data_IF_889301333651
#
_entry.id   IF_889301333651
#
_cell.length_a   1.000
_cell.length_b   1.000
_cell.length_c   1.000
_cell.angle_alpha   90.00
_cell.angle_beta   90.00
_cell.angle_gamma   90.00
#
_symmetry.space_group_name_H-M   'P 1'
#
loop_
_entity.id
_entity.type
_entity.pdbx_description
1 polymer ?
#
# COMPACT_ATOMS: atom_id res chain seq x y z
N UNK A 1 3.75 8.60 20.31
CA UNK A 1 4.88 8.35 19.02
C UNK A 1 4.45 8.88 18.17
N UNK A 2 5.44 9.46 17.77
CA UNK A 2 6.06 10.34 16.23
C UNK A 2 5.99 9.51 15.10
N UNK A 3 5.58 9.94 14.21
CA UNK A 3 4.67 8.74 12.88
C UNK A 3 5.67 8.69 11.80
N UNK A 4 7.20 8.87 11.94
CA UNK A 4 8.52 8.33 11.42
C UNK A 4 8.61 7.46 12.70
N UNK A 5 8.71 6.91 13.47
CA UNK A 5 9.34 5.31 14.40
C UNK A 5 7.87 4.99 13.79
N UNK A 6 6.72 4.92 13.19
CA UNK A 6 5.79 4.10 12.71
C UNK A 6 6.12 3.64 11.06
N UNK A 7 6.24 4.57 10.95
CA UNK A 7 6.86 4.40 9.22
C UNK A 7 8.28 3.16 9.46
N UNK A 8 9.18 3.55 10.12
CA UNK A 8 10.34 2.59 10.54
C UNK A 8 10.01 0.93 10.72
N UNK A 9 8.81 0.86 11.94
CA UNK A 9 8.60 -0.33 12.09
C UNK A 9 8.06 -0.68 11.10
N UNK A 10 7.35 -0.39 9.93
CA UNK A 10 6.44 -0.82 8.90
C UNK A 10 7.50 -1.37 7.68
N UNK A 11 8.31 -0.26 7.77
CA UNK A 11 9.79 -0.76 6.79
C UNK A 11 10.18 -1.87 7.48
N UNK A 12 10.60 -2.31 8.52
CA UNK A 12 10.89 -3.42 9.70
C UNK A 12 10.37 -4.42 8.95
N UNK A 13 8.95 -4.48 9.20
CA UNK A 13 8.16 -5.49 8.71
C UNK A 13 8.08 -6.10 7.50
N UNK A 14 7.93 -4.99 6.64
CA UNK A 14 8.54 -5.25 5.09
C UNK A 14 9.98 -6.17 4.88
N UNK A 15 10.46 -5.72 5.24
CA UNK A 15 12.37 -6.58 5.07
C UNK A 15 11.97 -7.80 5.83
N UNK A 16 11.63 -8.12 6.84
CA UNK A 16 11.33 -9.25 7.88
C UNK A 16 10.52 -10.17 7.00
N UNK A 17 9.72 -9.61 6.17
CA UNK A 17 8.97 -10.21 5.25
C UNK A 17 9.23 -10.64 4.26
N UNK A 18 10.39 -10.37 3.55
CA UNK A 18 11.49 -9.89 2.37
C UNK A 18 10.04 -9.45 1.10
N UNK A 19 9.05 -8.26 1.37
CA UNK A 19 8.36 -7.78 0.50
C UNK A 19 9.18 -6.25 0.24
N UNK A 20 9.56 -6.42 -1.48
CA UNK A 20 9.88 -5.42 -2.11
C UNK A 20 9.19 -3.92 -1.54
N UNK A 21 10.18 -2.98 -1.18
CA UNK A 21 9.54 -1.30 -1.25
C UNK A 21 10.35 -0.60 -1.98
N UNK A 22 9.90 0.66 -2.31
CA UNK A 22 10.59 1.16 -2.79
C UNK A 22 10.30 2.74 -2.08
N UNK A 23 11.32 3.44 -1.53
CA UNK A 23 11.40 4.41 -0.82
C UNK A 23 11.09 5.90 -1.56
N UNK A 24 9.51 6.67 -1.33
CA UNK A 24 9.00 7.64 -1.77
C UNK A 24 10.31 8.83 -1.64
N UNK A 25 10.14 10.17 -2.83
CA UNK A 25 10.22 11.33 -2.42
C UNK A 25 9.47 12.04 -1.05
N UNK A 26 9.43 12.31 -0.10
CA UNK A 26 8.30 13.41 0.81
C UNK A 26 8.10 14.33 -0.03
N UNK A 27 7.48 14.44 -0.70
CA UNK A 27 6.25 15.79 -1.47
C UNK A 27 5.50 15.78 -1.78
N UNK A 28 4.61 16.83 -1.56
CA UNK A 28 3.05 16.82 -2.00
C UNK A 28 2.87 16.07 -2.73
N UNK A 29 1.42 15.16 -2.09
CA UNK A 29 0.61 14.38 -3.16
C UNK A 29 1.12 13.07 -3.71
N UNK A 30 2.47 13.18 -2.90
CA UNK A 30 3.56 12.01 -3.46
C UNK A 30 3.11 10.99 -2.19
N UNK A 31 3.78 9.42 -2.49
CA UNK A 31 3.90 8.43 -1.68
C UNK A 31 5.40 8.68 -0.52
N UNK A 32 5.11 7.87 1.10
CA UNK A 32 6.60 8.11 1.21
C UNK A 32 7.24 6.28 1.16
N UNK A 33 6.03 5.53 0.75
CA UNK A 33 6.49 4.60 0.43
C UNK A 33 5.59 3.62 -0.58
N UNK A 34 6.01 3.13 -1.40
CA UNK A 34 6.01 2.15 -2.80
C UNK A 34 5.61 0.71 -2.39
N UNK A 35 4.86 -0.24 -2.54
CA UNK A 35 5.33 -1.32 -3.08
C UNK A 35 5.33 -2.29 -4.19
N UNK A 36 5.99 -1.82 -5.49
CA UNK A 36 5.73 -2.24 -6.68
C UNK A 36 4.71 -3.39 -6.50
N UNK A 37 5.23 -4.79 -6.82
CA UNK A 37 4.25 -5.38 -6.77
C UNK A 37 3.26 -5.77 -6.32
N UNK A 38 2.71 -4.88 -5.31
CA UNK A 38 1.17 -5.49 -4.70
C UNK A 38 0.74 -4.17 -4.98
N UNK A 39 1.26 -3.01 -6.21
CA UNK A 39 0.73 -1.86 -6.09
C UNK A 39 0.14 -0.86 -4.29
N UNK A 40 0.77 -0.96 -3.46
CA UNK A 40 0.29 -0.51 -2.62
C UNK A 40 0.93 1.05 -2.02
N UNK A 41 0.41 2.35 -2.42
CA UNK A 41 1.12 3.09 -1.86
C UNK A 41 0.98 3.96 -0.47
N UNK A 42 1.89 3.56 0.14
CA UNK A 42 1.84 4.30 1.80
C UNK A 42 2.22 5.49 1.92
N UNK A 43 1.49 6.87 3.00
CA UNK A 43 1.81 7.69 2.89
C UNK A 43 1.89 8.44 4.21
N UNK A 44 2.35 8.88 5.00
CA UNK A 44 1.88 9.56 6.42
C UNK A 44 0.46 10.68 6.67
N UNK A 45 -0.32 10.67 7.06
CA UNK A 45 -1.56 11.80 6.83
C UNK A 45 -0.93 13.08 7.12
N UNK A 46 -1.22 14.06 6.55
CA UNK A 46 -1.32 15.46 6.63
C UNK A 46 -2.37 16.17 5.14
N UNK A 47 -1.87 17.45 5.80
CA UNK A 47 -2.67 18.36 4.12
C UNK A 47 -2.85 17.71 3.40
N UNK A 48 -2.17 17.14 2.64
CA UNK A 48 -2.02 16.30 1.25
C UNK A 48 -2.87 15.02 1.11
N UNK A 49 -3.39 14.81 2.21
CA UNK A 49 -4.39 13.39 2.23
C UNK A 49 -5.19 13.31 0.97
N UNK A 50 -6.13 14.64 0.12
CA UNK A 50 -7.02 13.73 -0.41
C UNK A 50 -6.35 13.96 -1.83
N UNK A 51 -5.16 14.59 -2.14
CA UNK A 51 -4.62 15.05 -3.24
C UNK A 51 -3.68 13.43 -3.86
N UNK A 52 -3.42 12.82 -2.41
CA UNK A 52 -3.01 11.37 -2.42
C UNK A 52 -3.72 10.25 -3.06
N UNK A 53 -4.77 10.86 -2.07
CA UNK A 53 -6.14 9.43 -2.39
C UNK A 53 -6.65 9.27 -3.82
N UNK A 54 -6.89 11.18 -4.12
CA UNK A 54 -7.32 10.84 -5.83
C UNK A 54 -6.80 10.47 -6.21
N UNK A 55 -5.31 10.81 -6.61
CA UNK A 55 -4.44 9.79 -7.69
C UNK A 55 -4.15 8.73 -7.48
N UNK A 56 -4.05 7.94 -6.39
CA UNK A 56 -3.87 6.67 -6.36
C UNK A 56 -4.95 5.44 -6.35
N UNK A 57 -6.06 5.83 -5.91
CA UNK A 57 -7.29 5.09 -5.81
C UNK A 57 -7.69 4.88 -6.86
N UNK A 58 -7.42 4.93 -7.93
CA UNK A 58 -7.52 4.62 -9.50
C UNK A 58 -6.50 3.61 -10.34
N UNK A 59 -5.40 3.69 -9.81
CA UNK A 59 -4.01 2.74 -10.18
C UNK A 59 -3.37 1.55 -8.97
N UNK A 60 -3.37 2.18 -7.77
CA UNK A 60 -3.14 1.65 -6.57
C UNK A 60 -3.94 1.51 -5.46
N UNK A 61 -3.42 1.00 -4.77
CA UNK A 61 -4.20 0.74 -2.82
C UNK A 61 -3.46 1.64 -2.18
N UNK A 62 -3.98 3.05 -1.89
CA UNK A 62 -3.52 3.82 -1.38
C UNK A 62 -3.86 3.52 0.54
N UNK A 63 -2.70 3.84 1.31
CA UNK A 63 -2.91 3.49 2.83
C UNK A 63 -2.33 4.79 3.31
N UNK A 64 -2.78 4.95 4.52
CA UNK A 64 -2.76 5.78 5.33
C UNK A 64 -2.02 5.75 6.64
N UNK A 65 -0.98 6.31 7.34
CA UNK A 65 -0.76 6.17 8.63
C UNK A 65 -1.34 7.59 9.17
N UNK A 66 -1.64 7.51 10.29
CA UNK A 66 -2.34 8.81 11.03
C UNK A 66 -1.54 8.53 12.45
N UNK A 67 -1.67 9.69 13.06
CA UNK A 67 -1.15 9.47 14.35
C UNK A 67 -2.01 9.48 15.20
N UNK A 68 -3.40 8.80 14.80
CA UNK A 68 -4.22 8.91 16.11
C UNK A 68 -4.41 7.17 15.82
N UNK A 69 -3.47 6.22 15.18
CA UNK A 69 -3.45 4.71 14.71
C UNK A 69 -2.18 3.82 15.07
N UNK A 70 -2.29 2.87 15.76
CA UNK A 70 -1.43 2.49 16.13
C UNK A 70 -0.74 1.50 15.21
N UNK A 71 1.37 1.25 15.34
CA UNK A 71 1.52 0.47 14.34
C UNK A 71 1.49 -0.65 14.44
N UNK A 72 0.68 -1.49 14.85
CA UNK A 72 0.12 -3.06 14.92
C UNK A 72 -1.47 -2.79 13.76
N UNK A 73 -2.25 -1.72 14.09
CA UNK A 73 -3.16 -1.86 13.11
C UNK A 73 -2.86 -1.52 11.78
N UNK A 74 -1.79 -0.36 11.75
CA UNK A 74 -1.23 0.32 10.44
C UNK A 74 -0.29 -1.26 9.83
N UNK A 75 0.00 -1.82 10.50
CA UNK A 75 0.83 -3.41 10.01
C UNK A 75 -0.68 -4.07 8.83
N UNK A 76 -1.67 -4.46 10.28
CA UNK A 76 -2.43 -5.21 9.65
C UNK A 76 -3.29 -4.39 8.78
N UNK A 77 -3.45 -3.54 8.80
CA UNK A 77 -4.23 -2.86 7.30
C UNK A 77 -3.42 -2.40 6.18
N UNK A 78 -1.89 -2.62 6.30
CA UNK A 78 -1.23 -2.76 5.37
C UNK A 78 -1.35 -4.34 4.93
N UNK A 79 -1.51 -5.38 5.82
CA UNK A 79 -1.60 -6.73 5.47
C UNK A 79 -2.38 -6.79 4.64
N UNK A 80 -4.20 -6.58 5.28
CA UNK A 80 -5.39 -6.49 4.60
C UNK A 80 -5.62 -6.13 3.22
N UNK A 81 -5.01 -4.89 3.02
CA UNK A 81 -4.38 -4.35 1.55
C UNK A 81 -3.89 -4.98 0.62
N UNK A 82 -2.21 -5.67 1.28
CA UNK A 82 -1.69 -6.45 -0.03
C UNK A 82 -2.57 -7.64 -0.32
N UNK A 83 -3.06 -8.11 0.72
CA UNK A 83 -4.46 -9.26 0.61
C UNK A 83 -5.04 -9.17 -0.69
N UNK A 84 -5.98 -7.82 -0.52
CA UNK A 84 -6.95 -7.13 -1.35
C UNK A 84 -6.40 -6.96 -2.67
N UNK A 85 -5.43 -6.57 -3.22
CA UNK A 85 -4.76 -6.27 -4.43
C UNK A 85 -4.21 -8.24 -5.12
N UNK A 86 -3.70 -8.72 -4.07
CA UNK A 86 -3.71 -9.94 -4.78
C UNK A 86 -4.70 -11.07 -5.26
N UNK A 87 -5.73 -10.78 -4.53
CA UNK A 87 -6.43 -11.30 -4.90
C UNK A 87 -7.49 -10.79 -5.85
N UNK A 88 -7.42 -9.76 -6.06
CA UNK A 88 -8.05 -9.41 -7.30
C UNK A 88 -7.14 -9.62 -8.56
N UNK A 89 -6.04 -9.27 -8.18
CA UNK A 89 -4.95 -9.62 -9.31
C UNK A 89 -5.36 -11.30 -9.88
N UNK A 90 -5.06 -12.13 -8.80
CA UNK A 90 -5.70 -13.47 -9.11
C UNK A 90 -7.03 -13.77 -9.77
N UNK A 91 -8.07 -12.89 -9.37
CA UNK A 91 -9.20 -12.76 -10.39
C UNK A 91 -9.25 -12.76 -11.54
N UNK A 92 -8.35 -11.38 -11.66
CA UNK A 92 -8.00 -10.78 -13.20
C UNK A 92 -7.12 -12.10 -13.57
N UNK A 93 -6.51 -12.43 -13.27
CA UNK A 93 -5.24 -14.17 -14.10
C UNK A 93 -6.92 -14.79 -14.33
N UNK A 94 -7.34 -15.43 -13.24
CA UNK A 94 -8.69 -16.79 -13.50
C UNK A 94 -9.41 -16.33 -14.68
N UNK A 95 -9.98 -14.95 -14.58
CA UNK A 95 -10.88 -14.21 -15.67
C UNK A 95 -10.73 -14.46 -17.25
N UNK A 96 -8.93 -14.13 -17.45
CA UNK A 96 -8.51 -13.91 -18.35
C UNK A 96 -8.29 -15.76 -19.00
N UNK A 97 -7.89 -16.82 -18.27
CA UNK A 97 -7.66 -18.06 -18.61
C UNK A 97 -9.29 -18.81 -18.58
N UNK A 98 -9.95 -18.46 -17.69
CA UNK A 98 -11.79 -18.80 -18.60
C UNK A 98 -11.93 -18.11 -19.67
N UNK A 99 -11.95 -17.07 -20.18
CA UNK A 99 -11.65 -16.37 -21.77
C UNK A 99 -10.78 -17.15 -22.64
N UNK A 100 -9.36 -17.48 -22.29
CA UNK A 100 -8.96 -18.22 -23.59
C UNK A 100 -9.32 -19.20 -23.62
N UNK A 101 -9.85 -20.28 -22.63
CA UNK A 101 -9.93 -21.63 -22.57
C UNK A 101 -11.71 -21.91 -23.51
N UNK A 102 -12.18 -20.67 -23.36
CA UNK A 102 -13.54 -20.54 -23.99
C UNK A 102 -13.02 -20.65 -25.62
N UNK A 103 -11.75 -20.30 -26.33
CA UNK A 103 -11.73 -19.52 -27.54
C UNK A 103 -11.16 -20.59 -28.31
#
# INVERSE_FOLDING_TARGET
MKNSTKLEKVKKFLDENGIRYDGGINAIGKRDLWLPDTKVAIKIDGEDGDLFFTKYRKCAYPVFIRDNETPKFVIEKLQNTIIKSMMREQKRIMRKKERTAKK
#
